data_IF_196437824871
#
_entry.id   IF_196437824871
#
_cell.length_a   1.000
_cell.length_b   1.000
_cell.length_c   1.000
_cell.angle_alpha   90.00
_cell.angle_beta   90.00
_cell.angle_gamma   90.00
#
_symmetry.space_group_name_H-M   'P 1'
#
loop_
_entity.id
_entity.type
_entity.pdbx_description
1 polymer ?
#
# COMPACT_ATOMS: atom_id res chain seq x y z
N UNK A 1 -13.31 9.92 41.10
CA UNK A 1 -13.11 8.58 40.64
C UNK A 1 -13.11 8.95 38.86
N UNK A 2 -11.97 9.45 38.47
CA UNK A 2 -11.49 9.36 37.07
C UNK A 2 -11.97 8.10 36.01
N UNK A 3 -12.60 7.78 35.76
CA UNK A 3 -12.31 6.64 34.58
C UNK A 3 -10.95 6.93 33.78
N UNK A 4 -10.15 6.64 33.72
CA UNK A 4 -9.44 6.48 33.24
C UNK A 4 -9.40 6.83 31.82
N UNK A 5 -9.34 7.27 30.83
CA UNK A 5 -9.51 7.11 29.16
C UNK A 5 -8.91 5.80 28.78
N UNK A 6 -7.63 5.84 29.40
CA UNK A 6 -6.93 4.32 28.78
C UNK A 6 -7.47 3.63 28.70
N UNK A 7 -7.90 3.05 30.16
CA UNK A 7 -9.06 1.86 30.79
C UNK A 7 -9.97 1.84 30.11
N UNK A 8 -10.99 2.59 29.77
CA UNK A 8 -11.66 2.60 28.92
C UNK A 8 -11.50 2.50 27.21
N UNK A 9 -10.79 2.87 26.93
CA UNK A 9 -10.38 2.37 25.62
C UNK A 9 -9.93 1.31 25.41
N UNK A 10 -9.21 0.23 26.26
CA UNK A 10 -8.65 -0.87 26.13
C UNK A 10 -10.28 -2.12 26.13
N UNK A 11 -10.91 -1.41 26.93
CA UNK A 11 -12.39 -2.44 27.11
C UNK A 11 -12.68 -2.32 26.10
N UNK A 12 -13.05 -0.85 25.33
CA UNK A 12 -13.66 -0.76 23.69
C UNK A 12 -12.90 -1.46 22.41
N UNK A 13 -11.53 -1.57 22.65
CA UNK A 13 -10.74 -2.44 21.73
C UNK A 13 -10.52 -3.88 21.79
N UNK A 14 -10.74 -4.25 23.23
CA UNK A 14 -10.85 -5.39 23.58
C UNK A 14 -12.38 -6.27 23.27
N UNK A 15 -13.17 -5.76 23.19
CA UNK A 15 -14.60 -6.04 23.11
C UNK A 15 -15.11 -5.67 21.04
N UNK A 16 -14.35 -4.89 20.66
CA UNK A 16 -13.96 -4.72 19.57
C UNK A 16 -13.16 -5.86 18.40
N UNK A 17 -12.47 -6.26 19.28
CA UNK A 17 -11.04 -7.27 18.74
C UNK A 17 -11.85 -8.65 18.88
N UNK A 18 -12.57 -8.77 20.19
CA UNK A 18 -13.29 -10.04 20.24
C UNK A 18 -14.42 -10.09 19.59
N UNK A 19 -15.03 -9.17 18.71
CA UNK A 19 -16.18 -9.17 17.85
C UNK A 19 -16.02 -9.73 16.31
N UNK A 20 -14.37 -9.38 16.10
CA UNK A 20 -13.83 -9.34 14.62
C UNK A 20 -13.17 -11.03 14.57
N UNK A 21 -13.00 -11.50 16.07
CA UNK A 21 -12.54 -12.82 15.98
C UNK A 21 -14.36 -14.01 16.01
N UNK A 22 -15.32 -13.46 15.92
CA UNK A 22 -16.13 -14.11 15.48
C UNK A 22 -16.59 -14.10 14.36
N UNK A 23 -15.57 -13.58 13.16
CA UNK A 23 -15.70 -13.98 11.86
C UNK A 23 -14.94 -15.07 11.29
N UNK A 24 -14.32 -16.17 12.49
CA UNK A 24 -14.35 -17.34 12.89
C UNK A 24 -14.99 -18.44 12.56
N UNK A 25 -16.16 -17.96 13.16
CA UNK A 25 -17.47 -18.79 13.58
C UNK A 25 -18.71 -18.45 12.74
N UNK A 26 -18.48 -17.51 11.37
CA UNK A 26 -19.30 -17.61 10.34
C UNK A 26 -20.61 -18.21 10.36
N UNK A 27 -20.43 -19.32 10.18
CA UNK A 27 -21.60 -20.52 9.56
C UNK A 27 -22.91 -20.36 11.32
N UNK A 28 -22.38 -19.47 12.41
CA UNK A 28 -23.39 -19.65 13.05
C UNK A 28 -23.82 -18.43 13.25
N UNK A 29 -25.04 -18.42 13.01
CA UNK A 29 -25.90 -16.96 12.40
C UNK A 29 -25.77 -15.60 13.79
N UNK A 30 -25.33 -15.75 15.50
CA UNK A 30 -25.47 -15.12 16.43
C UNK A 30 -23.17 -14.45 16.23
N UNK A 31 -22.44 -15.29 16.23
CA UNK A 31 -21.23 -14.97 15.83
C UNK A 31 -21.08 -13.80 14.62
N UNK A 32 -21.97 -14.17 13.21
CA UNK A 32 -22.14 -13.42 11.95
C UNK A 32 -22.93 -12.19 12.32
N UNK A 33 -23.94 -12.24 13.01
CA UNK A 33 -24.28 -10.53 13.34
C UNK A 33 -23.77 -9.78 14.35
N UNK A 34 -22.42 -10.59 15.31
CA UNK A 34 -21.85 -9.47 16.41
C UNK A 34 -20.61 -9.13 15.41
N UNK A 35 -20.11 -9.98 14.08
CA UNK A 35 -18.58 -9.47 13.77
C UNK A 35 -19.52 -8.34 12.48
N UNK A 36 -20.35 -7.93 12.07
CA UNK A 36 -20.87 -7.18 11.42
C UNK A 36 -21.26 -6.06 11.85
N UNK A 37 -21.82 -6.23 13.52
CA UNK A 37 -21.49 -5.05 13.91
C UNK A 37 -20.24 -4.09 14.15
N UNK A 38 -19.09 -5.10 14.69
CA UNK A 38 -18.22 -4.32 14.20
C UNK A 38 -17.47 -4.13 13.31
N UNK A 39 -18.00 -4.35 12.00
CA UNK A 39 -17.63 -4.08 10.57
C UNK A 39 -18.26 -2.62 10.33
N UNK A 40 -19.43 -2.78 10.51
CA UNK A 40 -20.45 -1.36 10.36
C UNK A 40 -19.78 -0.29 11.29
N UNK A 41 -19.41 -0.75 12.75
CA UNK A 41 -18.53 0.50 12.89
C UNK A 41 -17.55 1.14 13.15
N UNK A 42 -16.96 -0.25 12.18
CA UNK A 42 -15.37 0.30 11.70
C UNK A 42 -15.44 1.31 10.04
N UNK A 43 -16.63 0.68 9.78
CA UNK A 43 -16.96 1.96 8.42
C UNK A 43 -17.28 3.08 8.40
N UNK A 44 -18.54 2.90 9.46
CA UNK A 44 -19.08 4.09 10.26
C UNK A 44 -17.93 4.99 10.82
N UNK A 45 -16.93 4.85 11.50
CA UNK A 45 -15.84 5.60 12.06
C UNK A 45 -14.81 6.22 10.58
N UNK A 46 -14.32 5.08 10.28
CA UNK A 46 -13.58 5.67 8.47
C UNK A 46 -13.94 6.67 7.96
N UNK A 47 -15.32 6.54 7.61
CA UNK A 47 -16.15 7.33 7.05
C UNK A 47 -16.37 8.19 7.90
N UNK A 48 -16.36 8.88 8.87
CA UNK A 48 -17.02 10.13 9.85
C UNK A 48 -15.53 10.55 10.05
N UNK A 49 -13.78 9.85 10.12
CA UNK A 49 -13.09 10.30 9.51
C UNK A 49 -11.94 11.05 8.92
N UNK A 50 -12.71 10.67 7.58
CA UNK A 50 -12.45 10.89 6.39
C UNK A 50 -13.40 12.07 5.94
N UNK A 51 -14.31 12.09 6.18
CA UNK A 51 -15.69 13.18 5.94
C UNK A 51 -14.88 14.58 6.95
N UNK A 52 -14.63 14.60 8.42
CA UNK A 52 -13.43 15.02 8.69
C UNK A 52 -12.62 15.80 8.50
N UNK A 53 -11.80 14.69 8.05
CA UNK A 53 -10.18 15.17 7.33
C UNK A 53 -10.34 16.00 5.42
N UNK A 54 -11.18 15.98 4.72
CA UNK A 54 -11.92 16.03 3.86
C UNK A 54 -12.18 17.28 3.87
N UNK A 55 -13.37 17.62 5.06
CA UNK A 55 -13.62 19.11 5.43
C UNK A 55 -12.51 20.11 6.10
N UNK A 56 -11.90 19.34 7.05
CA UNK A 56 -10.67 20.49 7.52
C UNK A 56 -9.41 20.42 6.78
N UNK A 57 -9.00 19.43 5.77
CA UNK A 57 -8.17 19.49 5.32
C UNK A 57 -7.84 19.72 3.65
N UNK A 58 -9.12 19.75 2.92
CA UNK A 58 -9.01 20.24 1.73
C UNK A 58 -10.24 21.17 1.38
N UNK A 59 -11.29 20.69 1.77
CA UNK A 59 -12.86 22.00 1.73
C UNK A 59 -12.72 23.44 2.26
N UNK A 60 -12.18 23.48 3.61
CA UNK A 60 -12.18 24.85 4.27
C UNK A 60 -10.81 25.60 3.57
N UNK A 61 -9.47 24.91 4.08
CA UNK A 61 -8.45 25.71 2.76
C UNK A 61 -8.19 25.84 1.51
N UNK A 62 -8.72 24.62 0.79
CA UNK A 62 -8.56 24.96 -0.32
C UNK A 62 -10.00 25.02 -1.29
N UNK A 63 -10.89 25.72 -0.73
CA UNK A 63 -12.21 25.89 -1.35
C UNK A 63 -12.59 27.03 -0.49
N UNK A 64 -13.14 27.35 0.35
CA UNK A 64 -13.39 28.03 1.12
C UNK A 64 -12.52 29.34 1.60
N UNK A 65 -11.83 29.34 1.92
CA UNK A 65 -10.62 29.97 2.00
C UNK A 65 -10.12 31.40 1.30
N UNK A 66 -9.71 30.73 -0.01
CA UNK A 66 -9.80 31.42 -1.28
C UNK A 66 -10.84 32.17 -2.01
N UNK A 67 -11.97 31.39 -1.57
CA UNK A 67 -13.10 32.03 -1.95
C UNK A 67 -14.05 33.00 -1.39
N UNK A 68 -13.69 33.26 -0.07
CA UNK A 68 -13.68 34.36 1.53
C UNK A 68 -12.67 34.76 0.86
N UNK A 69 -11.30 35.69 0.16
CA UNK A 69 -10.57 36.12 0.02
C UNK A 69 -10.94 36.78 -1.64
N UNK A 70 -11.89 36.37 -2.06
CA UNK A 70 -12.41 36.72 -3.73
C UNK A 70 -11.55 36.62 -4.64
N UNK A 71 -11.28 35.48 -4.66
CA UNK A 71 -10.64 34.31 -5.60
C UNK A 71 -11.40 33.74 -6.79
N UNK A 72 -11.50 34.59 -7.43
CA UNK A 72 -13.08 34.13 -8.23
C UNK A 72 -12.86 32.65 -9.08
N UNK A 73 -11.62 32.37 -8.91
CA UNK A 73 -11.19 31.19 -10.21
C UNK A 73 -11.64 29.42 -9.17
N UNK A 74 -11.99 29.99 -8.41
CA UNK A 74 -12.34 28.57 -7.31
C UNK A 74 -13.84 28.32 -7.45
N UNK A 75 -14.81 29.47 -8.20
CA UNK A 75 -16.09 29.19 -8.04
C UNK A 75 -16.13 27.48 -9.76
N UNK A 76 -15.01 27.56 -10.06
CA UNK A 76 -15.61 26.18 -11.32
C UNK A 76 -14.97 25.01 -10.67
N UNK A 77 -14.12 25.17 -9.50
CA UNK A 77 -14.35 23.79 -8.50
C UNK A 77 -15.54 23.52 -7.42
N UNK A 78 -16.14 24.44 -7.04
CA UNK A 78 -17.26 24.12 -6.26
C UNK A 78 -18.45 24.06 -6.96
N UNK A 79 -18.48 24.72 -8.23
CA UNK A 79 -19.06 24.43 -9.03
C UNK A 79 -19.62 22.87 -9.30
N UNK A 80 -18.14 22.32 -9.71
CA UNK A 80 -18.28 20.77 -9.37
C UNK A 80 -18.39 19.81 -8.79
N UNK A 81 -18.22 20.24 -7.56
CA UNK A 81 -18.99 19.73 -6.14
C UNK A 81 -20.30 19.80 -5.86
N UNK A 82 -21.18 20.59 -6.16
CA UNK A 82 -22.03 21.29 -6.22
C UNK A 82 -23.11 19.70 -7.42
N UNK A 83 -22.29 20.14 -8.70
CA UNK A 83 -23.07 19.15 -9.85
C UNK A 83 -22.29 17.30 -9.15
N UNK A 84 -21.68 17.57 -8.11
CA UNK A 84 -21.40 15.70 -8.01
C UNK A 84 -22.19 15.50 -6.31
N UNK A 85 -22.77 16.75 -5.87
CA UNK A 85 -24.25 16.71 -4.75
C UNK A 85 -25.40 16.29 -5.28
N UNK A 86 -25.62 16.99 -6.32
CA UNK A 86 -26.65 17.14 -7.28
C UNK A 86 -26.79 15.55 -7.73
N UNK A 87 -25.97 14.97 -8.38
CA UNK A 87 -25.91 13.92 -9.24
C UNK A 87 -25.91 12.69 -8.11
N UNK A 88 -26.05 12.69 -6.64
CA UNK A 88 -26.01 11.76 -5.64
C UNK A 88 -27.74 11.91 -5.24
N UNK A 89 -28.35 12.92 -5.48
CA UNK A 89 -30.17 12.72 -5.33
C UNK A 89 -30.40 12.58 -6.82
N UNK A 90 -30.24 12.57 -8.00
CA UNK A 90 -30.36 12.61 -9.34
C UNK A 90 -29.69 11.93 -10.33
N UNK A 91 -29.81 10.75 -10.46
CA UNK A 91 -28.70 10.74 -11.96
C UNK A 91 -29.23 11.46 -13.18
N UNK A 92 -28.47 12.78 -13.30
CA UNK A 92 -28.42 13.71 -14.21
C UNK A 92 -27.39 13.40 -15.35
N UNK A 93 -27.31 13.68 -16.52
CA UNK A 93 -25.85 14.12 -17.42
C UNK A 93 -25.08 14.55 -17.07
N UNK A 94 -25.71 15.78 -16.59
CA UNK A 94 -24.64 17.41 -15.92
C UNK A 94 -23.65 16.62 -15.15
N UNK A 95 -23.87 15.73 -14.08
CA UNK A 95 -22.91 15.06 -12.84
C UNK A 95 -21.92 14.25 -13.70
N UNK A 96 -22.12 13.73 -15.33
CA UNK A 96 -21.12 13.03 -15.21
C UNK A 96 -19.97 13.96 -15.85
N UNK A 97 -19.61 15.15 -16.23
CA UNK A 97 -18.75 15.99 -16.05
C UNK A 97 -17.99 15.86 -15.08
N UNK A 98 -18.23 15.65 -14.00
CA UNK A 98 -17.78 16.04 -12.60
C UNK A 98 -16.69 14.46 -12.48
N UNK A 99 -17.51 13.29 -12.87
CA UNK A 99 -17.45 12.22 -12.43
C UNK A 99 -16.39 11.52 -13.63
N UNK A 100 -16.54 11.89 -15.05
CA UNK A 100 -15.16 12.41 -15.82
C UNK A 100 -14.23 13.32 -15.31
N UNK A 101 -14.15 14.23 -14.92
CA UNK A 101 -12.98 15.16 -14.78
C UNK A 101 -12.68 14.43 -12.90
N UNK A 102 -13.08 13.65 -12.49
CA UNK A 102 -12.55 13.03 -11.05
C UNK A 102 -11.63 11.68 -11.66
N UNK A 103 -12.54 10.71 -12.32
CA UNK A 103 -11.57 9.76 -12.93
C UNK A 103 -10.25 10.58 -14.14
N UNK A 104 -10.54 11.70 -14.73
CA UNK A 104 -9.66 12.22 -15.19
C UNK A 104 -8.24 12.32 -14.48
N UNK A 105 -8.60 12.94 -13.08
CA UNK A 105 -7.68 13.54 -12.59
C UNK A 105 -7.26 12.61 -11.35
N UNK A 106 -8.07 11.38 -11.09
CA UNK A 106 -7.46 10.53 -10.69
C UNK A 106 -6.49 9.37 -11.25
N UNK A 107 -6.51 8.76 -12.66
CA UNK A 107 -5.85 8.79 -13.26
C UNK A 107 -4.74 9.09 -13.71
N UNK A 108 -4.89 10.35 -13.63
CA UNK A 108 -3.14 11.30 -14.24
C UNK A 108 -2.55 10.85 -12.60
N UNK A 109 -2.82 10.81 -11.34
CA UNK A 109 -2.40 11.06 -10.56
C UNK A 109 -2.06 9.53 -10.12
N UNK A 110 -2.60 8.53 -10.27
CA UNK A 110 -2.06 7.21 -10.03
C UNK A 110 -0.85 6.90 -11.35
N UNK A 111 -1.12 7.30 -12.36
CA UNK A 111 -0.15 7.40 -13.34
C UNK A 111 1.52 8.10 -12.99
N UNK A 112 0.58 9.29 -12.73
CA UNK A 112 2.08 10.20 -12.23
C UNK A 112 2.68 9.52 -10.97
N UNK A 113 1.78 9.42 -10.19
CA UNK A 113 2.23 9.21 -8.40
C UNK A 113 2.97 7.67 -8.34
N UNK A 114 2.53 6.61 -9.41
CA UNK A 114 3.01 5.74 -9.90
C UNK A 114 4.54 6.21 -10.20
N UNK A 115 4.29 6.62 -11.56
CA UNK A 115 5.64 6.56 -12.39
C UNK A 115 7.40 7.39 -11.63
N UNK A 116 6.15 8.29 -10.88
CA UNK A 116 7.59 9.38 -10.22
C UNK A 116 7.29 8.48 -8.98
N UNK A 117 6.51 8.19 -8.01
CA UNK A 117 6.48 7.56 -6.50
C UNK A 117 7.52 6.54 -6.77
N UNK A 118 7.17 5.59 -7.63
CA UNK A 118 7.55 4.06 -7.55
C UNK A 118 8.51 3.85 -8.57
N UNK A 119 8.51 4.39 -10.05
CA UNK A 119 9.21 3.53 -11.27
C UNK A 119 10.13 4.39 -11.33
N UNK A 120 10.50 5.41 -11.18
CA UNK A 120 11.61 6.19 -11.76
C UNK A 120 12.72 6.18 -10.15
N UNK A 121 12.03 5.96 -9.08
CA UNK A 121 13.25 5.73 -7.68
C UNK A 121 13.16 4.49 -7.81
N UNK A 122 12.64 3.64 -8.00
CA UNK A 122 13.15 2.11 -8.90
C UNK A 122 13.71 1.62 -9.29
N UNK A 123 13.96 2.48 -10.32
CA UNK A 123 14.87 2.37 -11.81
C UNK A 123 15.90 3.17 -11.24
N UNK A 124 16.44 4.58 -10.34
CA UNK A 124 17.34 4.90 -10.02
C UNK A 124 17.61 4.21 -8.67
N UNK A 125 17.42 3.20 -7.93
CA UNK A 125 18.10 2.43 -7.26
C UNK A 125 18.59 1.01 -7.47
N UNK A 126 18.39 1.02 -8.96
CA UNK A 126 19.29 -0.04 -9.59
C UNK A 126 20.78 0.56 -10.18
N UNK A 127 20.80 1.63 -9.86
CA UNK A 127 22.10 2.53 -11.04
C UNK A 127 22.97 2.39 -9.47
N UNK A 128 23.20 1.37 -9.37
CA UNK A 128 24.42 0.58 -8.04
C UNK A 128 25.98 0.85 -8.88
N UNK A 129 26.82 1.30 -8.15
CA UNK A 129 28.39 1.55 -8.39
C UNK A 129 28.88 0.07 -8.25
N UNK A 130 29.91 -0.63 -9.24
CA UNK A 130 30.70 -1.46 -8.64
C UNK A 130 32.04 -1.41 -8.24
N UNK A 131 32.19 -0.26 -7.98
CA UNK A 131 33.69 0.12 -7.34
C UNK A 131 33.44 0.13 -5.88
N UNK A 132 34.18 -0.64 -5.00
CA UNK A 132 34.19 -0.89 -3.74
C UNK A 132 34.86 0.48 -2.92
N UNK A 133 35.52 1.47 -3.75
CA UNK A 133 35.94 2.58 -3.21
C UNK A 133 34.68 3.20 -2.55
N UNK A 134 33.57 3.38 -3.27
CA UNK A 134 32.10 4.42 -3.05
C UNK A 134 32.08 3.18 -1.41
N UNK A 135 31.97 2.60 -1.19
CA UNK A 135 31.33 1.77 -0.14
C UNK A 135 31.96 1.72 1.39
N UNK A 136 33.08 2.51 1.35
CA UNK A 136 34.14 2.49 2.01
C UNK A 136 33.88 3.06 3.29
N UNK A 137 32.84 4.34 2.93
CA UNK A 137 32.95 5.28 3.78
C UNK A 137 31.34 4.86 4.59
N UNK A 138 30.00 4.11 3.94
CA UNK A 138 29.20 3.28 4.30
C UNK A 138 29.63 2.25 4.68
N UNK A 139 30.28 1.25 4.70
CA UNK A 139 30.60 0.01 5.33
C UNK A 139 31.44 0.08 6.40
N UNK A 140 32.15 1.37 7.34
CA UNK A 140 32.66 1.64 8.37
C UNK A 140 31.83 2.20 8.96
N UNK A 141 30.66 2.57 9.03
CA UNK A 141 29.64 3.75 9.33
C UNK A 141 28.85 2.27 10.50
N UNK A 142 28.54 1.45 9.61
CA UNK A 142 27.78 0.50 10.02
C UNK A 142 28.53 -0.96 10.42
N UNK A 143 29.40 -0.88 10.45
CA UNK A 143 30.49 -2.45 10.98
C UNK A 143 30.14 -3.21 10.09
N UNK A 144 29.97 -3.30 8.90
CA UNK A 144 29.78 -4.18 7.66
C UNK A 144 30.85 -4.32 6.93
N UNK A 145 31.27 -5.45 6.41
CA UNK A 145 32.57 -5.32 5.23
C UNK A 145 32.06 -4.68 4.02
N UNK A 146 32.74 -3.59 3.58
CA UNK A 146 33.11 -3.05 2.25
C UNK A 146 32.36 -4.28 0.66
N UNK A 147 33.14 -5.38 1.26
CA UNK A 147 32.62 -6.93 0.15
C UNK A 147 31.27 -7.25 0.16
N UNK A 148 30.61 -6.55 1.13
CA UNK A 148 29.20 -7.49 1.68
C UNK A 148 28.07 -6.38 0.53
N UNK A 149 28.33 -5.10 0.58
CA UNK A 149 27.94 -4.53 0.00
C UNK A 149 28.25 -4.20 -1.86
N UNK A 150 29.56 -4.96 -2.23
CA UNK A 150 30.28 -5.00 -3.45
C UNK A 150 29.31 -6.05 -4.13
N UNK A 151 29.38 -6.79 -3.08
CA UNK A 151 28.41 -8.78 -3.44
C UNK A 151 27.03 -7.84 -3.80
N UNK A 152 26.29 -7.20 -2.75
CA UNK A 152 24.68 -6.68 -2.66
C UNK A 152 24.06 -6.18 -4.54
N UNK A 153 25.29 -5.07 -4.72
CA UNK A 153 25.34 -4.25 -5.77
C UNK A 153 25.91 -5.41 -6.71
N UNK A 154 26.46 -6.49 -7.41
CA UNK A 154 26.35 -7.95 -7.99
C UNK A 154 25.50 -8.37 -8.25
N UNK A 155 25.00 -8.45 -7.15
CA UNK A 155 23.67 -9.31 -7.12
C UNK A 155 22.25 -8.56 -7.50
N UNK A 156 22.02 -7.21 -7.45
CA UNK A 156 21.05 -6.36 -7.93
C UNK A 156 21.11 -6.14 -9.32
N UNK A 157 22.59 -5.78 -9.66
CA UNK A 157 22.79 -5.64 -11.14
C UNK A 157 22.68 -7.09 -12.20
N UNK A 158 23.26 -8.04 -12.08
CA UNK A 158 23.03 -9.60 -12.46
C UNK A 158 21.65 -9.70 -12.45
N UNK A 159 21.01 -9.80 -11.05
CA UNK A 159 19.31 -9.87 -11.05
C UNK A 159 18.96 -9.19 -12.24
N UNK A 160 18.53 -8.19 -11.75
CA UNK A 160 17.90 -7.41 -12.64
C UNK A 160 18.20 -7.63 -14.08
N UNK A 161 19.48 -7.63 -14.63
CA UNK A 161 19.66 -7.74 -16.11
C UNK A 161 18.79 -9.44 -16.64
N UNK A 162 19.34 -10.38 -15.45
CA UNK A 162 18.74 -11.86 -15.74
C UNK A 162 17.18 -11.36 -15.92
N UNK A 163 16.83 -10.83 -15.30
CA UNK A 163 15.14 -10.62 -14.90
C UNK A 163 14.47 -10.16 -16.37
N UNK A 164 14.83 -8.91 -16.96
CA UNK A 164 14.79 -8.02 -17.66
C UNK A 164 14.82 -9.35 -18.96
N UNK A 165 15.89 -10.43 -19.07
CA UNK A 165 15.94 -11.16 -19.80
C UNK A 165 15.19 -11.91 -20.56
N UNK A 166 14.53 -12.65 -19.25
CA UNK A 166 13.38 -13.67 -18.74
C UNK A 166 12.31 -13.61 -19.71
N UNK A 167 12.13 -11.77 -19.20
CA UNK A 167 10.94 -11.22 -19.71
C UNK A 167 10.73 -10.87 -21.36
N UNK A 168 11.73 -10.05 -21.75
CA UNK A 168 12.17 -9.98 -23.23
C UNK A 168 12.07 -11.32 -24.05
N UNK A 169 12.42 -11.94 -23.31
CA UNK A 169 12.71 -13.39 -24.99
C UNK A 169 11.52 -14.34 -23.85
N UNK A 170 10.99 -15.15 -23.06
CA UNK A 170 10.08 -15.23 -22.98
C UNK A 170 8.76 -15.21 -22.45
N UNK A 171 8.50 -14.23 -22.43
CA UNK A 171 7.15 -13.48 -22.45
C UNK A 171 6.18 -12.23 -23.57
N UNK A 172 7.26 -11.85 -24.34
CA UNK A 172 7.11 -10.80 -25.25
C UNK A 172 7.44 -11.68 -26.86
N UNK A 173 6.70 -12.58 -26.99
CA UNK A 173 6.28 -13.69 -28.33
C UNK A 173 7.58 -13.65 -29.33
N UNK A 174 8.58 -14.02 -28.54
CA UNK A 174 9.69 -13.49 -29.75
C UNK A 174 10.13 -15.17 -30.00
N UNK A 175 9.28 -16.23 -30.18
CA UNK A 175 9.25 -17.49 -30.82
C UNK A 175 9.41 -17.47 -32.21
N UNK A 176 9.79 -16.27 -33.15
CA UNK A 176 9.62 -16.29 -34.72
C UNK A 176 10.21 -15.15 -35.55
N UNK A 177 10.73 -14.43 -34.33
CA UNK A 177 11.56 -13.76 -35.10
C UNK A 177 12.81 -12.69 -35.36
N UNK A 178 13.86 -13.70 -34.70
CA UNK A 178 15.35 -13.34 -34.70
C UNK A 178 16.06 -14.37 -34.82
N UNK A 179 17.12 -15.37 -35.34
CA UNK A 179 17.47 -16.07 -35.76
C UNK A 179 18.58 -16.50 -34.50
N UNK A 180 18.72 -18.05 -34.06
CA UNK A 180 19.32 -18.98 -34.12
C UNK A 180 21.08 -18.98 -34.07
N UNK A 181 21.49 -17.38 -33.49
CA UNK A 181 23.04 -17.18 -33.38
C UNK A 181 23.14 -17.10 -31.71
N UNK A 182 22.47 -17.17 -30.82
CA UNK A 182 23.17 -16.91 -29.49
C UNK A 182 22.19 -17.91 -28.64
N UNK A 183 21.49 -19.21 -28.65
CA UNK A 183 21.13 -20.19 -28.23
C UNK A 183 21.02 -20.98 -26.67
N UNK A 184 22.30 -20.36 -26.51
CA UNK A 184 23.09 -21.03 -25.16
C UNK A 184 23.32 -20.32 -24.50
N UNK A 185 23.84 -18.83 -24.04
CA UNK A 185 23.68 -18.14 -23.15
C UNK A 185 22.48 -17.55 -22.70
N UNK A 186 21.63 -17.44 -23.64
CA UNK A 186 20.35 -16.79 -23.42
C UNK A 186 19.23 -17.70 -22.82
N UNK A 187 19.67 -18.81 -22.89
CA UNK A 187 18.55 -19.81 -22.49
C UNK A 187 18.74 -20.01 -21.11
N UNK A 188 20.44 -19.67 -20.38
CA UNK A 188 21.16 -19.74 -19.67
C UNK A 188 20.44 -18.63 -18.33
N UNK A 189 20.99 -17.58 -18.96
CA UNK A 189 20.57 -16.11 -18.22
C UNK A 189 19.12 -16.17 -17.65
N UNK A 190 18.39 -16.57 -19.15
CA UNK A 190 16.78 -17.01 -19.07
C UNK A 190 16.12 -17.20 -18.25
N UNK A 191 16.86 -18.89 -17.70
CA UNK A 191 16.46 -19.87 -16.81
C UNK A 191 16.61 -19.02 -15.29
N UNK A 192 18.01 -18.34 -15.02
CA UNK A 192 18.11 -17.51 -14.01
C UNK A 192 17.19 -16.24 -14.12
N UNK A 193 16.95 -15.93 -14.38
CA UNK A 193 16.30 -14.71 -14.68
C UNK A 193 14.43 -15.32 -13.60
N UNK A 194 14.40 -16.57 -14.32
CA UNK A 194 12.72 -17.49 -13.53
C UNK A 194 13.49 -17.59 -12.01
N UNK A 195 14.33 -17.96 -12.32
CA UNK A 195 14.79 -18.50 -10.54
C UNK A 195 14.94 -17.77 -9.53
N UNK A 196 15.01 -16.13 -9.96
CA UNK A 196 15.26 -14.82 -9.71
C UNK A 196 13.74 -14.32 -8.82
N UNK A 197 13.27 -14.36 -10.24
CA UNK A 197 11.80 -13.94 -9.77
C UNK A 197 10.87 -14.78 -9.12
N UNK A 198 11.56 -16.23 -8.68
CA UNK A 198 10.73 -17.44 -7.96
C UNK A 198 10.90 -17.07 -6.83
N UNK A 199 12.06 -16.68 -6.44
CA UNK A 199 12.82 -15.85 -5.05
C UNK A 199 12.12 -14.98 -4.60
N UNK A 200 12.21 -13.76 -5.48
CA UNK A 200 11.76 -12.38 -5.12
C UNK A 200 10.02 -12.98 -4.79
N UNK A 201 9.11 -13.41 -5.50
CA UNK A 201 7.94 -13.83 -5.24
C UNK A 201 7.88 -14.16 -3.81
N UNK A 202 8.41 -15.41 -4.02
CA UNK A 202 8.31 -16.26 -2.74
C UNK A 202 8.47 -14.86 -1.13
N UNK A 203 9.77 -14.28 -1.64
CA UNK A 203 9.97 -13.57 -0.27
C UNK A 203 8.81 -12.43 0.18
N UNK A 204 8.60 -12.25 -1.09
CA UNK A 204 7.92 -10.81 -0.92
C UNK A 204 5.80 -11.87 0.03
N UNK A 205 5.57 -13.10 -0.76
CA UNK A 205 4.68 -13.97 0.12
C UNK A 205 5.18 -14.08 1.13
N UNK A 206 6.50 -14.34 1.65
CA UNK A 206 6.94 -14.63 3.07
C UNK A 206 6.70 -13.84 3.94
N UNK A 207 6.90 -12.26 3.67
CA UNK A 207 7.23 -10.89 4.34
C UNK A 207 5.64 -10.74 4.78
N UNK A 208 4.98 -10.91 3.55
CA UNK A 208 3.25 -10.26 4.11
C UNK A 208 2.54 -11.98 5.09
N UNK A 209 2.61 -12.75 4.83
CA UNK A 209 2.00 -14.00 5.42
C UNK A 209 2.74 -13.74 6.90
N UNK A 210 4.24 -13.79 7.61
CA UNK A 210 5.00 -13.11 8.49
C UNK A 210 4.21 -11.94 9.10
N UNK A 211 4.08 -10.95 8.07
CA UNK A 211 3.15 -9.61 8.71
C UNK A 211 1.89 -10.15 9.23
N UNK A 212 1.22 -11.23 8.82
CA UNK A 212 -0.30 -11.05 8.80
C UNK A 212 -0.10 -11.85 10.23
N UNK A 213 0.67 -13.05 10.07
CA UNK A 213 0.74 -14.00 11.15
C UNK A 213 0.76 -12.99 12.93
N UNK A 214 1.93 -12.23 12.29
CA UNK A 214 2.70 -11.46 13.59
C UNK A 214 1.39 -10.32 14.15
N UNK A 215 0.74 -10.31 13.17
CA UNK A 215 -0.35 -9.06 13.54
C UNK A 215 -1.03 -10.10 14.63
N UNK A 216 -2.06 -11.20 14.10
CA UNK A 216 -2.39 -12.18 14.88
C UNK A 216 -2.35 -12.38 16.18
N UNK A 217 -0.93 -12.30 15.91
CA UNK A 217 -0.35 -13.39 17.41
C UNK A 217 -0.13 -11.85 17.98
N UNK A 218 0.29 -10.39 17.95
CA UNK A 218 -0.17 -9.41 18.76
C UNK A 218 -1.58 -8.86 19.37
N UNK A 219 -2.73 -9.51 18.57
CA UNK A 219 -4.08 -9.55 18.93
C UNK A 219 -4.36 -10.72 19.69
N UNK A 220 -3.96 -11.69 19.73
CA UNK A 220 -4.09 -12.92 20.49
C UNK A 220 -3.28 -12.50 22.12
N UNK A 221 -2.31 -12.14 21.99
CA UNK A 221 -1.25 -11.42 23.03
C UNK A 221 -2.33 -10.44 23.71
N UNK A 222 -2.93 -9.42 23.04
CA UNK A 222 -3.57 -8.38 23.98
C UNK A 222 -4.76 -8.64 24.18
N UNK A 223 -5.69 -9.77 23.73
CA UNK A 223 -6.41 -10.58 24.65
C UNK A 223 -6.04 -11.29 25.72
N UNK A 224 -5.50 -12.08 25.87
CA UNK A 224 -4.76 -12.50 26.77
C UNK A 224 -3.99 -12.02 28.40
N UNK A 225 -3.27 -10.80 27.72
CA UNK A 225 -2.84 -9.70 28.83
C UNK A 225 -4.10 -8.65 29.50
N UNK A 226 -5.47 -8.53 28.39
CA UNK A 226 -6.44 -7.75 28.76
C UNK A 226 -7.39 -9.00 29.97
N UNK A 227 -7.22 -10.22 29.10
CA UNK A 227 -7.72 -10.97 30.25
C UNK A 227 -6.98 -11.43 31.24
N UNK A 228 -5.75 -11.22 31.69
CA UNK A 228 -4.88 -11.71 33.16
C UNK A 228 -5.26 -10.55 33.93
N UNK A 229 -5.16 -9.15 33.43
CA UNK A 229 -5.12 -7.49 33.83
C UNK A 229 -6.68 -7.99 34.87
N UNK A 230 -7.55 -8.89 34.51
CA UNK A 230 -9.14 -8.80 35.01
C UNK A 230 -9.00 -9.86 36.12
N UNK A 231 -7.87 -10.28 36.48
CA UNK A 231 -8.27 -11.81 37.09
C UNK A 231 -7.01 -11.54 38.05
N UNK A 232 -7.40 -10.77 39.19
CA UNK A 232 -6.29 -10.71 40.19
C UNK A 232 -6.55 -12.37 40.99
N UNK A 233 -4.62 -11.89 40.98
CA UNK A 233 -3.83 -12.82 41.60
C UNK A 233 -4.53 -13.86 43.31
#
# INVERSE_FOLDING_TARGET
MELDIGIVGTWIAFALTLMVYCYLGKDIPFFHAVYRVAAYVFVGVALGYGAIMAWHGVLVPRLISPLAGKQWGYLVPLVLCLLLVGRARRPSGLGNVTIAFLFGVGSALAVGGGLIGTLLPQVEATFVSLNPGHYQGIASREGSSTVVYVLNALLVAVGTISTLLYFYFTTAGAAQRGARLHSQFIHLSAGFGKVFIMFTFGALFATTAISRISLLVDRFRFIIDTILSLVPA
#
